data_IF_156867984879
#
_entry.id   IF_156867984879
#
_cell.length_a   1.000
_cell.length_b   1.000
_cell.length_c   1.000
_cell.angle_alpha   90.00
_cell.angle_beta   90.00
_cell.angle_gamma   90.00
#
_symmetry.space_group_name_H-M   'P 1'
#
loop_
_entity.id
_entity.type
_entity.pdbx_description
1 polymer ?
#
# COMPACT_ATOMS: atom_id res chain seq x y z
N UNK A 1 10.66 -40.50 56.20
CA UNK A 1 8.97 -39.45 55.44
C UNK A 1 9.81 -38.06 54.91
N UNK A 2 10.22 -38.01 53.99
CA UNK A 2 10.73 -36.51 53.20
C UNK A 2 9.57 -36.16 52.30
N UNK A 3 8.19 -35.49 52.87
CA UNK A 3 7.20 -34.70 51.90
C UNK A 3 7.99 -33.89 50.92
N UNK A 4 7.97 -34.00 49.57
CA UNK A 4 8.75 -33.60 48.27
C UNK A 4 7.15 -32.67 48.07
N UNK A 5 7.23 -31.18 48.32
CA UNK A 5 6.46 -30.38 47.83
C UNK A 5 6.85 -29.45 46.67
N UNK A 6 6.21 -30.26 45.39
CA UNK A 6 6.20 -29.53 43.93
C UNK A 6 5.50 -28.30 44.07
N UNK A 7 6.68 -27.11 43.70
CA UNK A 7 6.14 -25.91 43.71
C UNK A 7 5.84 -25.75 42.16
N UNK A 8 4.66 -25.85 41.27
CA UNK A 8 4.26 -25.78 40.03
C UNK A 8 3.91 -23.93 40.11
N UNK A 9 5.12 -23.59 39.08
CA UNK A 9 5.41 -22.38 38.62
C UNK A 9 4.36 -22.03 37.63
N UNK A 10 2.91 -21.88 37.32
CA UNK A 10 2.66 -21.21 36.30
C UNK A 10 2.50 -20.14 36.25
N UNK A 11 3.46 -19.90 34.62
CA UNK A 11 3.96 -18.77 34.09
C UNK A 11 2.34 -18.22 33.20
N UNK A 12 1.88 -17.44 33.53
CA UNK A 12 1.19 -16.81 32.86
C UNK A 12 1.47 -15.88 31.84
N UNK A 13 1.66 -16.70 30.61
CA UNK A 13 2.09 -15.87 28.89
C UNK A 13 0.98 -14.43 28.73
N UNK A 14 1.06 -13.51 29.14
CA UNK A 14 -0.17 -12.44 28.90
C UNK A 14 0.67 -12.25 27.22
N UNK A 15 -0.04 -12.56 26.42
CA UNK A 15 0.19 -12.28 25.00
C UNK A 15 -0.02 -10.56 24.72
N UNK A 16 1.31 -10.13 24.53
CA UNK A 16 0.69 -8.80 24.80
C UNK A 16 -0.07 -8.72 23.31
N UNK A 17 -1.00 -8.53 22.78
CA UNK A 17 -1.81 -7.97 21.57
C UNK A 17 -1.09 -6.93 21.52
N UNK A 18 -0.20 -6.74 20.34
CA UNK A 18 0.61 -5.45 19.86
C UNK A 18 -0.79 -4.38 19.93
N UNK A 19 -0.75 -3.47 20.69
CA UNK A 19 -2.12 -2.59 20.78
C UNK A 19 -1.11 -1.91 18.95
N UNK A 20 -2.38 -1.52 18.05
CA UNK A 20 -1.97 -0.86 17.01
C UNK A 20 -2.28 0.84 17.27
N UNK A 21 -1.12 1.15 17.48
CA UNK A 21 -0.68 2.94 17.04
C UNK A 21 -0.84 3.72 16.82
N UNK A 22 -1.73 4.35 16.31
CA UNK A 22 -1.75 5.64 15.05
C UNK A 22 0.12 6.18 14.94
N UNK A 23 0.16 6.43 13.68
CA UNK A 23 1.10 6.62 13.42
C UNK A 23 2.71 6.33 13.65
N UNK A 24 2.44 4.70 14.88
CA UNK A 24 3.80 4.14 15.06
C UNK A 24 3.44 2.99 14.28
N UNK A 25 2.24 2.07 14.14
CA UNK A 25 2.12 0.71 13.93
C UNK A 25 1.76 0.16 12.61
N UNK A 26 0.46 1.06 12.25
CA UNK A 26 -0.06 1.07 10.73
C UNK A 26 1.36 1.83 9.92
N UNK A 27 2.15 2.20 9.90
CA UNK A 27 3.21 3.13 9.01
C UNK A 27 3.88 2.25 7.89
N UNK A 28 3.85 2.44 6.87
CA UNK A 28 4.74 2.26 5.35
C UNK A 28 5.21 3.03 4.67
N UNK A 29 6.63 2.76 4.05
CA UNK A 29 7.27 3.93 2.88
C UNK A 29 7.01 3.36 1.77
N UNK A 30 6.60 4.09 1.52
CA UNK A 30 6.39 3.82 -0.31
C UNK A 30 7.72 3.92 -1.10
N UNK A 31 8.13 3.63 -2.04
CA UNK A 31 9.67 3.35 -2.48
C UNK A 31 9.55 3.79 -3.94
N UNK A 32 10.42 4.49 -4.82
CA UNK A 32 10.79 4.92 -6.00
C UNK A 32 11.61 3.55 -6.43
N UNK A 33 11.28 2.82 -7.37
CA UNK A 33 12.50 1.79 -7.52
C UNK A 33 13.15 1.49 -8.61
N UNK A 34 12.52 2.55 -9.71
CA UNK A 34 12.99 3.15 -11.00
C UNK A 34 14.53 3.94 -10.67
N UNK A 35 14.83 4.27 -9.62
CA UNK A 35 16.45 5.18 -8.88
C UNK A 35 16.03 6.61 -9.76
N UNK A 36 15.13 7.00 -10.03
CA UNK A 36 15.21 8.56 -10.65
C UNK A 36 14.84 8.14 -12.54
N UNK A 37 14.53 6.98 -12.76
CA UNK A 37 14.36 7.17 -14.28
C UNK A 37 13.18 7.66 -15.19
N UNK A 38 12.03 7.68 -14.59
CA UNK A 38 10.75 8.02 -14.71
C UNK A 38 10.62 9.23 -14.61
N UNK A 39 9.28 10.07 -14.57
CA UNK A 39 9.10 11.40 -14.81
C UNK A 39 8.42 11.91 -13.44
N UNK A 40 7.73 10.90 -12.61
CA UNK A 40 7.50 11.42 -11.34
C UNK A 40 8.01 10.26 -10.38
N UNK A 41 8.90 10.65 -9.32
CA UNK A 41 9.63 10.15 -7.57
C UNK A 41 9.25 10.44 -6.88
N UNK A 42 9.12 9.34 -5.69
CA UNK A 42 8.53 9.01 -4.44
C UNK A 42 9.68 8.96 -3.70
N UNK A 43 10.00 10.40 -2.99
CA UNK A 43 11.27 10.37 -2.08
C UNK A 43 10.88 10.56 -0.98
N UNK A 44 11.35 9.42 -0.08
CA UNK A 44 11.11 9.22 1.38
C UNK A 44 9.40 9.50 2.08
N UNK A 45 8.77 8.69 1.18
CA UNK A 45 7.27 9.38 1.07
C UNK A 45 6.43 8.16 2.24
N UNK A 46 6.06 8.79 3.33
CA UNK A 46 5.53 7.62 4.16
C UNK A 46 4.14 7.77 3.71
N UNK A 47 3.25 6.49 4.42
CA UNK A 47 1.87 6.43 4.63
C UNK A 47 1.61 5.80 5.55
N UNK A 48 0.52 5.90 6.50
CA UNK A 48 -0.38 5.37 6.85
C UNK A 48 -1.41 4.74 6.22
N UNK A 49 -1.16 3.34 7.23
CA UNK A 49 -3.06 2.40 6.65
C UNK A 49 -4.18 2.51 7.76
N UNK A 50 -5.49 2.68 7.32
CA UNK A 50 -6.91 2.16 7.76
C UNK A 50 -7.70 1.33 7.26
N UNK A 51 -8.85 1.06 8.53
CA UNK A 51 -9.50 0.99 8.04
C UNK A 51 -11.02 1.54 7.46
N UNK A 52 -11.76 1.20 6.78
CA UNK A 52 -12.66 1.89 5.79
C UNK A 52 -13.42 2.95 7.13
N UNK A 53 -13.92 2.75 8.06
CA UNK A 53 -14.06 3.40 9.56
C UNK A 53 -13.16 4.42 9.76
N UNK A 54 -12.16 4.58 9.33
CA UNK A 54 -11.07 5.47 9.98
C UNK A 54 -10.14 4.85 10.98
N UNK A 55 -10.20 3.79 11.26
CA UNK A 55 -9.11 3.43 12.62
C UNK A 55 -7.73 2.65 11.97
N UNK A 56 -6.86 2.56 12.47
CA UNK A 56 -5.75 2.49 12.21
C UNK A 56 -5.44 1.06 11.90
N UNK A 57 -4.73 0.62 11.01
CA UNK A 57 -4.76 -1.24 10.76
C UNK A 57 -3.50 -1.48 10.72
N UNK A 58 -3.48 -2.61 12.04
CA UNK A 58 -2.07 -3.55 11.55
C UNK A 58 -2.64 -4.97 12.08
N UNK A 59 -1.54 -5.72 11.41
CA UNK A 59 -1.33 -6.98 11.91
C UNK A 59 -0.16 -7.43 12.64
N UNK A 60 -0.85 -8.21 14.15
CA UNK A 60 0.84 -8.62 14.72
C UNK A 60 1.44 -7.16 14.97
N UNK A 61 1.50 -6.39 14.89
CA UNK A 61 2.16 -5.05 15.46
C UNK A 61 2.86 -4.20 14.21
N UNK A 62 2.26 -4.79 13.23
CA UNK A 62 2.66 -4.52 12.11
C UNK A 62 1.75 -3.46 10.90
N UNK A 63 2.01 -2.34 10.02
CA UNK A 63 1.02 -2.15 9.20
C UNK A 63 0.04 -3.18 8.64
N UNK A 64 -0.79 -2.80 8.24
CA UNK A 64 -1.94 -3.78 7.18
C UNK A 64 -2.75 -3.35 6.32
N UNK A 65 -2.98 -3.14 4.99
CA UNK A 65 -3.98 -3.17 4.78
C UNK A 65 -5.32 -3.67 4.32
N UNK A 66 -6.14 -2.79 4.61
CA UNK A 66 -7.56 -3.41 4.84
C UNK A 66 -8.40 -3.05 3.35
N UNK A 67 -9.43 -3.82 2.79
CA UNK A 67 -9.97 -3.94 1.25
C UNK A 67 -11.24 -4.42 1.91
N UNK A 68 -12.27 -3.11 1.73
CA UNK A 68 -12.01 -1.70 1.71
C UNK A 68 -11.27 -1.32 2.56
N UNK A 69 -10.70 -0.41 2.90
CA UNK A 69 -9.74 0.80 4.11
C UNK A 69 -9.20 1.79 3.31
N UNK A 70 -8.34 2.31 3.51
CA UNK A 70 -8.20 3.83 3.15
C UNK A 70 -5.98 3.46 3.46
N UNK A 71 -5.25 4.47 2.60
CA UNK A 71 -4.12 4.69 2.51
C UNK A 71 -4.19 5.66 2.60
N UNK A 72 -3.57 6.82 3.71
CA UNK A 72 -3.35 8.08 3.75
C UNK A 72 -1.39 8.21 3.64
N UNK A 73 -1.33 9.47 2.73
CA UNK A 73 0.11 9.74 2.82
C UNK A 73 0.60 10.67 3.47
N UNK A 74 1.12 10.68 4.71
CA UNK A 74 1.58 11.48 5.19
C UNK A 74 2.87 12.58 5.40
N UNK A 75 4.09 12.24 4.77
CA UNK A 75 5.14 12.67 4.85
C UNK A 75 6.16 12.30 3.46
N UNK A 76 6.77 12.89 3.27
CA UNK A 76 8.23 13.14 1.89
C UNK A 76 7.44 13.84 0.23
N UNK A 77 8.41 13.50 -0.34
CA UNK A 77 8.10 14.31 -1.76
C UNK A 77 7.84 13.44 -2.63
N UNK A 78 6.80 14.14 -3.61
CA UNK A 78 6.71 13.62 -4.76
C UNK A 78 7.57 14.76 -5.71
N UNK A 79 8.12 14.32 -6.65
CA UNK A 79 9.32 15.30 -8.15
C UNK A 79 8.36 14.83 -9.40
N UNK A 80 8.17 15.63 -9.94
CA UNK A 80 7.35 15.72 -11.01
C UNK A 80 8.54 16.35 -11.84
N UNK A 81 9.25 15.64 -12.84
CA UNK A 81 10.25 16.58 -13.83
C UNK A 81 9.53 17.23 -15.12
N UNK A 82 8.34 16.85 -15.47
CA UNK A 82 7.50 17.59 -16.18
C UNK A 82 5.98 17.45 -16.44
N UNK A 83 5.55 18.30 -16.63
CA UNK A 83 3.81 18.25 -16.41
C UNK A 83 3.31 16.92 -16.85
N UNK A 84 2.04 16.68 -16.64
CA UNK A 84 1.63 15.33 -17.70
C UNK A 84 0.19 15.46 -17.26
N UNK A 85 -0.58 14.66 -18.22
CA UNK A 85 -2.08 14.28 -18.06
C UNK A 85 -2.57 13.12 -17.81
N UNK A 86 -3.01 13.17 -16.32
CA UNK A 86 -2.87 11.57 -15.75
C UNK A 86 -4.19 11.63 -15.52
N UNK A 87 -5.46 12.79 -15.62
CA UNK A 87 -7.33 12.26 -15.19
C UNK A 87 -7.21 11.81 -16.16
N UNK A 88 -7.09 11.64 -17.92
CA UNK A 88 -8.12 11.36 -18.89
C UNK A 88 -7.11 9.92 -19.24
N UNK A 89 -5.55 9.62 -18.71
CA UNK A 89 -5.16 8.50 -19.59
C UNK A 89 -4.26 8.16 -18.33
N UNK A 90 -4.62 7.79 -17.36
CA UNK A 90 -3.52 7.11 -16.28
C UNK A 90 -3.85 5.84 -16.24
N UNK A 91 -3.13 4.76 -16.10
CA UNK A 91 -3.29 3.19 -15.63
C UNK A 91 -2.25 2.77 -15.00
N UNK A 92 -2.57 1.96 -13.78
CA UNK A 92 -1.90 1.38 -12.94
C UNK A 92 -1.53 0.03 -13.33
N UNK A 93 -0.27 -0.68 -13.38
CA UNK A 93 0.06 -2.35 -13.98
C UNK A 93 0.37 -2.66 -12.34
N UNK A 94 -0.02 -3.66 -11.55
CA UNK A 94 0.68 -3.97 -10.81
C UNK A 94 1.36 -5.21 -10.99
N UNK A 95 2.32 -5.31 -9.90
CA UNK A 95 3.24 -6.99 -9.42
C UNK A 95 2.68 -7.14 -8.34
N UNK A 96 1.94 -8.50 -8.04
CA UNK A 96 1.31 -9.06 -6.92
C UNK A 96 1.73 -10.14 -6.73
N UNK A 97 2.67 -10.38 -5.34
CA UNK A 97 3.63 -11.59 -5.11
C UNK A 97 2.88 -12.07 -3.92
N UNK A 98 2.26 -13.38 -3.11
CA UNK A 98 2.12 -14.22 -1.78
C UNK A 98 3.31 -14.38 -1.55
N UNK A 99 3.45 -14.36 -0.20
CA UNK A 99 4.35 -15.05 0.62
C UNK A 99 3.97 -16.71 0.99
N UNK A 100 3.17 -17.23 -0.57
CA UNK A 100 2.79 -18.48 -0.32
C UNK A 100 4.05 -19.19 -1.63
N UNK A 101 4.50 -20.59 -1.49
CA UNK A 101 4.72 -21.63 -2.62
C UNK A 101 3.27 -21.59 -3.45
N UNK A 102 2.23 -22.42 -3.17
CA UNK A 102 0.93 -22.60 -3.70
C UNK A 102 0.64 -21.34 -4.59
N UNK A 103 0.42 -20.25 -4.30
CA UNK A 103 -0.16 -19.31 -4.53
C UNK A 103 0.62 -18.47 -5.44
N UNK A 104 1.84 -17.93 -4.87
CA UNK A 104 2.94 -17.20 -5.34
C UNK A 104 2.83 -16.05 -6.43
N UNK A 105 3.61 -15.74 -7.32
CA UNK A 105 3.08 -14.36 -8.11
C UNK A 105 1.94 -14.76 -8.93
N UNK A 106 0.56 -13.49 -8.63
CA UNK A 106 -0.47 -13.61 -9.61
C UNK A 106 -0.51 -12.58 -10.40
N UNK A 107 0.24 -11.54 -10.14
CA UNK A 107 0.30 -9.78 -11.33
C UNK A 107 1.81 -10.11 -11.21
N UNK A 108 1.98 -9.42 -12.76
CA UNK A 108 3.39 -9.32 -12.81
C UNK A 108 3.30 -8.48 -14.08
N UNK A 109 3.44 -7.15 -13.96
CA UNK A 109 3.47 -6.23 -15.06
C UNK A 109 2.34 -5.89 -15.77
N UNK A 110 1.25 -5.78 -14.78
CA UNK A 110 -0.25 -6.17 -15.16
C UNK A 110 -1.00 -7.09 -15.90
N UNK A 111 0.03 -8.23 -16.02
CA UNK A 111 -0.75 -9.47 -16.38
C UNK A 111 -0.74 -10.42 -15.64
N UNK A 112 -1.71 -10.57 -15.62
CA UNK A 112 -2.33 -12.08 -14.84
C UNK A 112 -0.79 -13.44 -14.60
N UNK A 113 -0.40 -13.51 -13.94
CA UNK A 113 -0.09 -15.15 -13.54
C UNK A 113 -1.15 -16.54 -13.35
N UNK A 114 -1.54 -16.02 -13.22
CA UNK A 114 -2.40 -16.91 -12.46
C UNK A 114 -3.98 -17.47 -12.82
N UNK A 115 -4.31 -18.62 -13.09
CA UNK A 115 -5.65 -19.10 -14.31
C UNK A 115 -6.86 -18.39 -13.53
N UNK A 116 -6.93 -18.26 -12.15
CA UNK A 116 -8.12 -17.81 -11.52
C UNK A 116 -8.73 -15.98 -11.44
N UNK A 117 -7.48 -15.88 -11.89
CA UNK A 117 -7.33 -14.18 -11.81
C UNK A 117 -7.29 -13.50 -13.21
N UNK A 118 -8.39 -12.89 -13.33
CA UNK A 118 -8.52 -11.93 -15.00
C UNK A 118 -6.99 -11.10 -15.23
N UNK A 119 -6.28 -10.64 -16.37
CA UNK A 119 -5.36 -9.57 -16.44
C UNK A 119 -6.02 -8.36 -16.13
N UNK A 120 -7.29 -8.68 -16.32
CA UNK A 120 -8.21 -6.83 -15.92
C UNK A 120 -8.05 -6.85 -14.71
N UNK A 121 -7.61 -7.33 -13.83
CA UNK A 121 -7.78 -7.51 -12.62
C UNK A 121 -6.20 -7.02 -12.01
N UNK A 122 -5.30 -7.17 -12.93
CA UNK A 122 -4.07 -7.00 -12.63
C UNK A 122 -3.37 -5.55 -12.65
N UNK A 123 -4.58 -4.72 -13.70
CA UNK A 123 -4.12 -3.64 -14.02
C UNK A 123 -5.54 -2.42 -13.58
N UNK A 124 -5.26 -1.40 -12.93
CA UNK A 124 -6.47 -0.81 -12.69
C UNK A 124 -6.19 0.95 -13.34
N UNK A 125 -7.30 1.82 -13.99
CA UNK A 125 -7.64 2.78 -14.41
C UNK A 125 -7.33 3.69 -13.32
N UNK A 126 -6.13 4.28 -12.71
CA UNK A 126 -6.31 5.59 -11.80
C UNK A 126 -6.78 6.97 -12.49
N UNK A 127 -6.59 7.66 -11.19
CA UNK A 127 -7.13 9.04 -11.37
C UNK A 127 -8.55 9.21 -12.30
N UNK A 128 -9.46 8.54 -12.65
CA UNK A 128 -10.63 8.27 -13.25
C UNK A 128 -12.08 8.72 -12.19
N UNK A 129 -12.10 8.25 -10.78
CA UNK A 129 -12.61 8.84 -10.18
C UNK A 129 -12.22 10.15 -8.92
N UNK A 130 -13.27 10.43 -8.90
CA UNK A 130 -13.45 11.75 -8.29
C UNK A 130 -12.31 11.95 -6.67
N UNK A 131 -12.53 10.59 -6.23
CA UNK A 131 -12.23 10.57 -4.81
C UNK A 131 -10.26 10.26 -5.02
N UNK A 132 -9.63 10.29 -5.84
CA UNK A 132 -8.61 10.19 -6.50
C UNK A 132 -7.56 11.39 -7.01
N UNK A 133 -8.68 12.10 -7.69
CA UNK A 133 -8.57 13.25 -8.33
C UNK A 133 -7.22 14.39 -7.81
N UNK A 134 -7.29 14.07 -5.93
CA UNK A 134 -6.01 14.95 -5.14
C UNK A 134 -4.72 15.15 -5.57
N UNK A 135 -4.02 13.26 -5.52
CA UNK A 135 -3.31 12.56 -6.40
C UNK A 135 -2.65 13.05 -7.50
N UNK A 136 -3.29 12.59 -8.18
CA UNK A 136 -3.50 12.44 -9.70
C UNK A 136 -3.16 14.32 -10.09
N UNK A 137 -4.18 14.99 -9.86
CA UNK A 137 -3.73 16.67 -9.94
C UNK A 137 -2.25 17.33 -9.25
N UNK A 138 -2.09 16.88 -8.23
CA UNK A 138 -0.54 16.99 -7.64
C UNK A 138 0.96 16.44 -8.99
N UNK A 139 0.48 15.04 -9.08
CA UNK A 139 1.34 14.57 -10.11
C UNK A 139 1.24 15.07 -11.39
N UNK A 140 0.23 15.61 -12.16
CA UNK A 140 0.60 16.74 -13.59
C UNK A 140 0.85 17.78 -13.08
N UNK A 141 1.22 18.14 -12.56
CA UNK A 141 2.06 19.29 -12.21
C UNK A 141 3.76 19.20 -11.87
N UNK A 142 4.70 19.80 -13.03
CA UNK A 142 5.91 19.69 -12.38
C UNK A 142 6.31 20.35 -11.55
N UNK A 143 7.08 19.94 -10.90
CA UNK A 143 7.73 20.58 -9.19
C UNK A 143 7.98 19.75 -8.45
N UNK A 144 8.34 20.04 -7.02
CA UNK A 144 8.90 19.09 -5.92
C UNK A 144 7.48 19.67 -5.28
N UNK A 145 7.00 18.33 -4.80
CA UNK A 145 5.64 18.55 -4.19
C UNK A 145 6.19 17.71 -2.63
N UNK A 146 5.89 18.53 -1.35
CA UNK A 146 6.06 18.25 -0.26
C UNK A 146 4.78 17.88 0.48
N UNK A 147 4.58 16.74 0.44
CA UNK A 147 3.24 16.36 1.33
C UNK A 147 2.86 17.01 2.36
N UNK A 148 3.29 17.30 3.57
CA UNK A 148 3.42 17.94 4.82
C UNK A 148 3.04 19.39 4.67
N UNK A 149 4.02 19.96 3.66
CA UNK A 149 3.74 21.25 3.05
C UNK A 149 1.94 21.55 2.95
N UNK A 150 1.85 20.51 1.50
CA UNK A 150 0.31 20.67 1.06
C UNK A 150 -0.54 20.56 2.08
N UNK A 151 -0.29 19.06 2.47
CA UNK A 151 -1.46 19.05 3.82
C UNK A 151 -1.63 20.48 5.23
N UNK A 152 -0.64 20.79 5.78
CA UNK A 152 -0.87 22.28 6.05
C UNK A 152 -1.48 23.73 5.54
N UNK A 153 -0.84 23.52 4.03
CA UNK A 153 -1.32 24.93 3.65
C UNK A 153 -2.23 25.03 3.10
N UNK A 154 -2.46 24.24 2.33
CA UNK A 154 -3.74 23.69 1.29
C UNK A 154 -4.93 22.67 1.81
N UNK A 155 -5.41 21.93 2.84
CA UNK A 155 -5.98 21.06 3.26
C UNK A 155 -5.78 20.12 2.40
N UNK A 156 -4.74 19.78 1.63
CA UNK A 156 -4.70 18.86 0.72
C UNK A 156 -4.55 17.35 1.54
N UNK A 157 -5.69 16.73 1.37
CA UNK A 157 -5.33 15.28 1.77
C UNK A 157 -5.42 13.69 0.52
N UNK A 158 -3.76 13.59 0.80
CA UNK A 158 -3.32 12.39 0.23
C UNK A 158 -3.88 11.19 0.77
N UNK A 159 -4.76 10.96 0.10
CA UNK A 159 -5.64 9.72 0.42
C UNK A 159 -6.34 8.81 -0.78
N UNK A 160 -5.79 7.72 -0.20
CA UNK A 160 -5.92 6.90 -1.57
C UNK A 160 -6.78 6.23 -1.05
N UNK A 161 -8.07 5.63 -1.56
CA UNK A 161 -9.44 4.58 -0.83
C UNK A 161 -9.21 3.30 -1.69
N UNK A 162 -8.94 2.08 -0.78
CA UNK A 162 -8.25 1.06 -1.04
C UNK A 162 -9.87 0.58 -1.27
N UNK A 163 -10.03 0.21 -2.71
CA UNK A 163 -11.41 -0.66 -3.33
C UNK A 163 -11.79 -2.19 -2.30
N UNK A 164 -13.14 -2.63 -1.90
CA UNK A 164 -13.87 -3.72 -1.55
C UNK A 164 -13.50 -4.48 -3.24
N UNK A 165 -12.98 -5.79 -2.57
CA UNK A 165 -12.28 -6.91 -3.43
C UNK A 165 -13.93 -7.45 -3.94
N UNK A 166 -14.02 -8.06 -5.32
CA UNK A 166 -14.69 -8.64 -5.60
C UNK A 166 -14.67 -10.19 -4.85
N UNK A 167 -15.74 -10.48 -4.60
CA UNK A 167 -16.02 -11.97 -3.86
C UNK A 167 -15.15 -13.20 -4.26
N UNK A 168 -14.90 -13.25 -5.56
CA UNK A 168 -14.35 -14.11 -6.62
C UNK A 168 -12.59 -14.90 -5.86
N UNK A 169 -12.31 -13.12 -5.32
CA UNK A 169 -10.62 -13.40 -5.20
C UNK A 169 -10.40 -13.57 -3.63
N UNK A 170 -11.79 -13.24 -2.98
CA UNK A 170 -11.54 -12.79 -1.48
C UNK A 170 -10.61 -14.50 -0.28
N UNK A 171 -11.08 -15.43 -0.74
CA UNK A 171 -10.25 -16.16 0.07
C UNK A 171 -8.71 -16.58 -0.22
N UNK A 172 -8.48 -15.96 -1.53
CA UNK A 172 -6.59 -15.73 -2.24
C UNK A 172 -6.25 -14.78 -1.58
N UNK A 173 -6.52 -13.63 -1.42
CA UNK A 173 -6.28 -11.88 -0.71
C UNK A 173 -5.36 -11.91 0.40
N UNK A 174 -6.18 -12.89 1.63
CA UNK A 174 -5.91 -12.82 2.85
C UNK A 174 -4.12 -13.34 2.74
N UNK A 175 -3.29 -12.42 3.63
CA UNK A 175 -1.97 -12.75 3.90
C UNK A 175 -1.13 -11.94 3.63
N UNK A 176 0.11 -12.14 3.56
CA UNK A 176 1.23 -11.24 3.40
C UNK A 176 1.79 -11.43 1.99
N UNK A 177 1.91 -10.23 1.41
CA UNK A 177 1.95 -9.58 0.06
C UNK A 177 3.25 -8.20 -0.01
N UNK A 178 3.81 -9.13 -1.35
CA UNK A 178 5.03 -7.97 -2.22
C UNK A 178 3.87 -7.33 -3.40
N UNK A 179 4.16 -5.76 -3.05
CA UNK A 179 3.53 -5.07 -3.48
C UNK A 179 4.05 -4.40 -4.58
N UNK A 180 4.10 -4.15 -6.15
CA UNK A 180 4.69 -3.43 -6.76
C UNK A 180 3.58 -2.33 -7.74
N UNK A 181 3.93 -1.15 -8.26
CA UNK A 181 2.91 -0.81 -9.59
C UNK A 181 3.56 0.32 -10.15
N UNK A 182 3.65 0.04 -11.87
CA UNK A 182 3.60 0.86 -12.65
C UNK A 182 3.10 2.18 -12.91
N UNK A 183 3.16 3.34 -13.13
CA UNK A 183 1.99 4.66 -13.61
C UNK A 183 2.41 4.52 -14.98
N UNK A 184 0.91 4.53 -15.53
CA UNK A 184 1.28 4.39 -17.03
C UNK A 184 0.43 5.42 -17.49
N UNK A 185 1.07 6.47 -18.16
CA UNK A 185 0.62 7.63 -18.89
C UNK A 185 0.65 7.55 -20.34
N UNK A 186 -0.18 8.08 -21.13
CA UNK A 186 0.25 7.92 -22.64
C UNK A 186 0.92 6.84 -23.58
N UNK A 187 0.75 5.58 -22.68
CA UNK A 187 1.82 4.47 -22.74
C UNK A 187 2.98 4.11 -22.08
N UNK A 188 3.65 5.11 -21.65
CA UNK A 188 4.68 4.91 -21.27
C UNK A 188 4.85 5.10 -19.61
N UNK A 189 5.92 4.31 -19.31
CA UNK A 189 5.72 4.30 -17.60
C UNK A 189 6.55 5.74 -17.10
N UNK A 190 5.86 6.36 -16.24
CA UNK A 190 5.66 7.50 -15.60
C UNK A 190 6.54 7.82 -14.07
N UNK A 191 5.94 5.97 -13.46
CA UNK A 191 6.78 6.25 -12.30
C UNK A 191 6.80 4.46 -11.87
N UNK A 192 7.44 4.15 -11.09
CA UNK A 192 7.41 2.40 -10.73
C UNK A 192 8.14 2.67 -8.87
N UNK A 193 6.99 2.23 -8.41
CA UNK A 193 6.70 2.28 -6.83
C UNK A 193 6.70 0.51 -6.18
N UNK A 194 7.36 0.77 -5.53
CA UNK A 194 7.20 -0.34 -4.24
C UNK A 194 6.45 0.05 -2.94
N UNK A 195 5.16 -1.07 -2.60
CA UNK A 195 4.57 -0.80 -1.27
C UNK A 195 4.51 -1.92 -0.64
N UNK A 196 4.92 -2.14 0.53
CA UNK A 196 5.81 -1.24 1.41
C UNK A 196 7.01 -1.35 0.62
N UNK A 197 8.20 -0.05 0.73
CA UNK A 197 9.72 -0.51 0.58
C UNK A 197 10.45 -0.58 2.06
N UNK A 198 10.15 -0.47 3.34
CA UNK A 198 10.82 -0.57 4.73
C UNK A 198 10.48 -2.05 4.74
N UNK A 199 9.61 -2.87 4.29
CA UNK A 199 9.13 -3.95 4.82
C UNK A 199 9.67 -4.67 3.18
N UNK A 200 9.65 -6.15 3.26
CA UNK A 200 9.36 -7.15 2.70
C UNK A 200 8.33 -7.53 1.67
N UNK A 201 7.02 -7.80 3.08
CA UNK A 201 5.89 -8.07 2.89
C UNK A 201 4.52 -6.72 3.35
N UNK A 202 3.53 -6.75 2.99
CA UNK A 202 2.26 -6.06 3.98
C UNK A 202 1.47 -7.08 4.04
N UNK A 203 0.84 -6.98 5.28
CA UNK A 203 -0.30 -7.91 5.58
C UNK A 203 -1.69 -7.54 4.82
N UNK A 204 -2.25 -8.31 4.18
CA UNK A 204 -3.67 -7.65 2.90
C UNK A 204 -4.35 -8.61 4.53
N UNK A 205 -5.22 -7.48 4.81
CA UNK A 205 -6.55 -8.18 5.87
C UNK A 205 -8.35 -7.73 5.22
N UNK A 206 -9.14 -8.67 5.71
CA UNK A 206 -10.77 -8.01 5.67
C UNK A 206 -10.47 -7.34 6.35
#
# INVERSE_FOLDING_TARGET
MYTKLFAFLAVVAVAYASSCTDGTNNVIDIGDVSNGAYNAHFQNVVAQTYNSDGSPSCYKGAASLKLPGVLKLVSGTIVVKTSMNLINDANAKMTLKKDSFLIGKICDDGKSKNALIPSSDCSIDICSQSYETSICKLMETAGTHDLATLEKTLGFSATINLPALPSSINGIIKGQWQAGLDLINAGQTVADIKLPSNEKYISIEQ
#
